data_IF_452846518970
#
_entry.id   IF_452846518970
#
_cell.length_a   1.000
_cell.length_b   1.000
_cell.length_c   1.000
_cell.angle_alpha   90.00
_cell.angle_beta   90.00
_cell.angle_gamma   90.00
#
_symmetry.space_group_name_H-M   'P 1'
#
loop_
_entity.id
_entity.type
_entity.pdbx_description
1 polymer ?
#
# COMPACT_ATOMS: atom_id res chain seq x y z
N UNK A 1 21.08 21.66 16.69
CA UNK A 1 21.18 21.62 15.28
C UNK A 1 22.43 20.18 15.30
N UNK A 2 21.92 19.50 13.84
CA UNK A 2 22.37 18.17 13.37
C UNK A 2 23.75 18.61 13.04
N UNK A 3 24.19 17.43 13.41
CA UNK A 3 25.65 17.74 13.28
C UNK A 3 26.15 16.62 12.08
N UNK A 4 26.89 17.15 11.14
CA UNK A 4 27.32 16.65 9.73
C UNK A 4 27.97 14.86 10.30
N UNK A 5 27.81 14.25 8.69
CA UNK A 5 28.96 13.39 8.70
C UNK A 5 30.29 13.49 8.86
N UNK A 6 31.04 14.36 8.30
CA UNK A 6 32.16 15.16 8.54
C UNK A 6 32.24 15.46 9.86
N UNK A 7 31.41 16.19 10.19
CA UNK A 7 32.18 17.00 11.80
C UNK A 7 32.29 15.62 12.93
N UNK A 8 31.23 14.68 12.50
CA UNK A 8 31.43 13.39 13.46
C UNK A 8 32.56 12.42 13.23
N UNK A 9 32.95 12.40 11.97
CA UNK A 9 34.31 11.78 11.59
C UNK A 9 35.97 12.82 12.18
N UNK A 10 35.47 14.00 12.46
CA UNK A 10 36.50 15.13 12.22
C UNK A 10 36.40 14.18 13.81
N UNK A 11 35.51 14.48 14.76
CA UNK A 11 35.45 14.07 16.32
C UNK A 11 36.20 13.33 16.64
N UNK A 12 36.14 11.86 15.76
CA UNK A 12 37.13 10.93 15.80
C UNK A 12 38.66 11.09 15.40
N UNK A 13 38.84 11.29 14.68
CA UNK A 13 40.60 12.08 14.18
C UNK A 13 40.82 12.72 15.20
N UNK A 14 39.98 13.80 15.94
CA UNK A 14 40.56 14.99 16.85
C UNK A 14 41.39 13.73 18.19
N UNK A 15 40.33 12.92 18.39
CA UNK A 15 41.05 12.07 19.68
C UNK A 15 41.88 10.86 19.36
N UNK A 16 41.93 10.90 17.70
CA UNK A 16 43.44 10.12 17.50
C UNK A 16 44.66 10.99 16.97
N UNK A 17 44.83 12.44 17.87
CA UNK A 17 45.31 13.29 17.33
C UNK A 17 45.72 13.39 15.59
N UNK A 18 44.72 13.39 14.84
CA UNK A 18 45.07 13.35 13.54
C UNK A 18 44.51 14.32 13.16
N UNK A 19 44.64 15.15 11.60
CA UNK A 19 44.41 15.83 10.75
C UNK A 19 42.77 15.61 10.42
N UNK A 20 42.21 16.95 10.65
CA UNK A 20 41.03 17.63 10.20
C UNK A 20 40.57 17.29 8.77
N UNK A 21 39.26 16.39 8.56
CA UNK A 21 38.90 16.47 6.51
C UNK A 21 38.32 17.70 6.63
N UNK A 22 38.75 18.26 5.56
CA UNK A 22 37.49 19.47 4.93
C UNK A 22 36.65 19.10 4.15
N UNK A 23 35.47 19.51 3.92
CA UNK A 23 34.45 19.74 3.28
C UNK A 23 35.21 18.71 1.30
N UNK A 24 36.30 19.85 1.21
CA UNK A 24 37.31 18.91 -0.47
C UNK A 24 37.98 17.81 -0.11
N UNK A 25 38.33 17.64 1.11
CA UNK A 25 39.42 16.67 1.15
C UNK A 25 38.78 15.31 1.77
N UNK A 26 37.37 15.27 1.87
CA UNK A 26 36.32 14.47 2.75
C UNK A 26 36.33 13.04 2.14
N UNK A 27 36.43 13.20 0.65
CA UNK A 27 35.81 11.93 -0.25
C UNK A 27 37.52 11.48 -0.96
N UNK A 28 38.53 12.04 -0.58
CA UNK A 28 39.88 11.62 -0.91
C UNK A 28 40.29 11.18 0.54
N UNK A 29 40.17 10.78 1.42
CA UNK A 29 40.42 10.96 3.15
C UNK A 29 41.31 9.04 2.33
N UNK A 30 42.43 9.13 2.75
CA UNK A 30 43.36 7.87 3.06
C UNK A 30 43.67 7.33 4.56
N UNK A 31 44.33 6.28 4.41
CA UNK A 31 44.45 5.80 5.72
C UNK A 31 43.44 5.63 7.06
N UNK A 32 44.43 6.51 7.95
CA UNK A 32 43.40 6.18 8.88
C UNK A 32 41.99 6.99 9.43
N UNK A 33 42.25 8.26 8.16
CA UNK A 33 40.91 8.74 8.02
C UNK A 33 39.89 7.84 7.44
N UNK A 34 40.19 7.25 6.04
CA UNK A 34 38.99 6.36 6.15
C UNK A 34 38.42 5.27 6.94
N UNK A 35 39.32 4.93 8.13
CA UNK A 35 39.00 4.14 9.10
C UNK A 35 37.99 5.39 10.41
N UNK A 36 38.26 6.11 10.25
CA UNK A 36 37.15 6.92 10.83
C UNK A 36 36.18 7.14 10.19
N UNK A 37 35.75 7.56 9.15
CA UNK A 37 34.72 7.35 7.80
C UNK A 37 33.82 6.40 8.47
N UNK A 38 34.87 4.54 8.07
CA UNK A 38 33.72 3.55 8.16
C UNK A 38 33.51 3.10 9.39
N UNK A 39 34.32 3.92 10.82
CA UNK A 39 34.12 3.96 12.34
C UNK A 39 32.58 4.36 12.36
N UNK A 40 32.39 5.74 11.79
CA UNK A 40 31.44 6.61 12.21
C UNK A 40 30.02 5.74 11.76
N UNK A 41 30.07 5.19 10.08
CA UNK A 41 29.12 4.30 9.63
C UNK A 41 28.76 3.42 9.79
N UNK A 42 29.68 2.69 10.99
CA UNK A 42 29.23 1.16 11.39
C UNK A 42 28.69 1.43 13.01
N UNK A 43 28.66 3.17 13.38
CA UNK A 43 28.20 2.86 14.41
C UNK A 43 26.62 3.67 14.43
N UNK A 44 26.80 4.37 13.40
CA UNK A 44 25.73 4.61 12.54
C UNK A 44 24.37 4.04 11.96
N UNK A 45 25.19 2.77 11.54
CA UNK A 45 24.49 1.07 11.21
C UNK A 45 24.24 0.30 12.26
N UNK A 46 25.24 0.50 13.35
CA UNK A 46 24.45 -0.50 14.40
C UNK A 46 23.18 0.15 15.62
N UNK A 47 23.77 1.31 15.77
CA UNK A 47 22.59 2.31 16.51
C UNK A 47 21.21 1.80 15.94
N UNK A 48 21.27 1.72 14.44
CA UNK A 48 20.04 1.87 13.59
C UNK A 48 19.51 0.05 13.05
N UNK A 49 20.34 -0.36 13.68
CA UNK A 49 20.11 -1.74 14.21
C UNK A 49 19.65 -2.27 14.99
N UNK A 50 19.87 -1.70 16.48
CA UNK A 50 19.84 -2.01 17.34
C UNK A 50 18.69 -2.36 17.95
N UNK A 51 17.98 -0.65 17.78
CA UNK A 51 16.35 -0.25 17.62
C UNK A 51 15.73 0.19 16.53
N UNK A 52 14.79 -0.30 16.81
CA UNK A 52 14.30 -0.02 15.33
C UNK A 52 13.07 1.25 15.59
N UNK A 53 12.73 1.33 17.02
CA UNK A 53 11.57 2.02 17.25
C UNK A 53 11.87 4.15 17.88
N UNK A 54 13.28 3.95 17.18
CA UNK A 54 13.75 5.47 17.24
C UNK A 54 13.00 6.45 16.62
N UNK A 55 12.38 7.34 17.48
CA UNK A 55 11.31 8.63 16.42
C UNK A 55 11.95 9.11 15.16
N UNK A 56 13.27 9.19 15.05
CA UNK A 56 13.82 9.79 13.80
C UNK A 56 13.81 8.65 12.53
N UNK A 57 13.73 7.39 12.78
CA UNK A 57 13.36 5.91 12.02
C UNK A 57 12.11 5.79 11.86
N UNK A 58 10.89 6.50 12.66
CA UNK A 58 9.12 6.06 12.15
C UNK A 58 8.92 6.81 11.44
N UNK A 59 8.39 6.52 10.55
CA UNK A 59 7.34 6.93 9.90
C UNK A 59 5.94 6.50 9.19
N UNK A 60 4.59 7.04 9.10
CA UNK A 60 3.54 6.70 9.16
C UNK A 60 3.14 6.87 7.44
N UNK A 61 2.40 6.21 6.75
CA UNK A 61 2.40 6.10 5.80
C UNK A 61 0.43 5.80 5.51
N UNK A 62 -0.11 6.20 5.67
CA UNK A 62 -1.49 6.27 4.43
C UNK A 62 -1.74 6.01 3.11
N UNK A 63 -2.26 4.54 3.19
CA UNK A 63 -2.59 3.84 2.36
C UNK A 63 -4.42 4.19 1.76
N UNK A 64 -5.14 4.49 0.71
CA UNK A 64 -6.01 4.51 0.22
C UNK A 64 -6.64 3.08 -0.49
N UNK A 65 -7.42 2.58 0.17
CA UNK A 65 -7.83 1.32 -0.75
C UNK A 65 -8.72 0.99 -2.03
N UNK A 66 -8.65 0.34 -2.82
CA UNK A 66 -9.25 0.72 -3.47
C UNK A 66 -10.09 -0.96 -3.60
N UNK A 67 -11.74 -1.10 -4.27
CA UNK A 67 -12.31 -2.18 -4.26
C UNK A 67 -11.94 -2.95 -5.22
N UNK A 68 -12.12 -3.98 -4.75
CA UNK A 68 -11.31 -5.51 -5.16
C UNK A 68 -10.03 -5.77 -5.48
N UNK A 69 -9.33 -4.79 -5.01
CA UNK A 69 -7.89 -4.91 -4.50
C UNK A 69 -7.42 -5.50 -3.38
N UNK A 70 -6.91 -6.60 -3.54
CA UNK A 70 -6.43 -7.57 -2.44
C UNK A 70 -4.33 -6.97 -1.44
N UNK A 71 -4.39 -7.23 -2.61
CA UNK A 71 -2.48 -7.06 -1.90
C UNK A 71 -2.13 -5.27 -2.39
N UNK A 72 -1.15 -4.87 -1.34
CA UNK A 72 -0.57 -2.84 -1.55
C UNK A 72 0.65 -3.53 -1.07
N UNK A 73 1.24 -2.53 -2.02
CA UNK A 73 2.94 -2.67 -1.93
C UNK A 73 3.17 -1.67 -1.05
N UNK A 74 4.36 -2.61 0.22
CA UNK A 74 4.83 -1.96 1.22
C UNK A 74 6.16 -0.64 0.20
N UNK A 75 6.43 0.50 0.94
CA UNK A 75 7.44 1.35 0.02
C UNK A 75 8.42 0.55 0.49
N UNK A 76 9.56 0.68 -1.20
CA UNK A 76 10.72 -0.06 -1.29
C UNK A 76 12.02 0.64 0.24
N UNK A 77 11.35 1.81 0.51
CA UNK A 77 12.02 2.39 1.75
C UNK A 77 12.03 2.02 3.02
N UNK A 78 11.16 1.41 3.23
CA UNK A 78 10.46 0.74 4.60
C UNK A 78 11.50 -0.51 4.73
N UNK A 79 12.34 -0.29 5.83
CA UNK A 79 13.41 -1.46 6.22
C UNK A 79 11.93 -2.55 6.81
N UNK A 80 10.95 -2.44 7.50
CA UNK A 80 10.60 -2.78 8.56
C UNK A 80 9.16 -2.39 8.61
N UNK A 81 7.84 -2.74 8.78
CA UNK A 81 6.52 -2.78 9.01
C UNK A 81 6.29 -2.87 10.31
N UNK A 82 5.63 -2.33 11.25
CA UNK A 82 5.13 -3.06 12.38
C UNK A 82 3.39 -2.98 11.83
N UNK A 83 3.23 -4.37 11.46
CA UNK A 83 1.77 -4.99 11.43
C UNK A 83 0.66 -4.89 12.47
N UNK A 84 1.16 -4.26 13.72
CA UNK A 84 0.24 -4.63 14.87
C UNK A 84 0.09 -2.69 14.46
N UNK A 85 0.36 -1.88 13.91
CA UNK A 85 0.08 -0.49 14.04
C UNK A 85 -1.27 -0.30 12.91
N UNK A 86 -1.56 -0.97 11.98
CA UNK A 86 -2.54 -1.28 10.94
C UNK A 86 -3.70 -0.66 11.62
N UNK A 87 -4.75 0.28 10.83
CA UNK A 87 -5.72 0.55 11.09
C UNK A 87 -6.29 1.48 10.16
N UNK A 88 -7.83 1.17 9.88
CA UNK A 88 -8.26 1.79 8.69
C UNK A 88 -8.80 3.39 9.59
N UNK A 89 -8.66 4.79 8.79
CA UNK A 89 -8.77 5.65 9.67
C UNK A 89 -10.56 5.58 9.17
N UNK A 90 -10.98 6.59 10.37
CA UNK A 90 -12.67 6.52 10.22
C UNK A 90 -13.07 7.16 9.31
N UNK A 91 -13.83 6.63 8.57
CA UNK A 91 -14.13 7.54 7.21
C UNK A 91 -15.45 7.89 7.47
N UNK A 92 -16.20 9.07 7.65
CA UNK A 92 -17.30 9.86 7.95
C UNK A 92 -18.62 9.05 6.69
N UNK A 93 -18.01 8.52 6.13
CA UNK A 93 -19.52 7.62 5.14
C UNK A 93 -19.28 5.95 5.79
N UNK A 94 -18.70 5.16 6.40
CA UNK A 94 -18.50 4.33 7.45
C UNK A 94 -19.58 4.20 8.56
N UNK A 95 -19.64 5.49 9.07
CA UNK A 95 -20.48 5.36 10.61
C UNK A 95 -20.33 4.81 11.63
N UNK A 96 -18.69 4.10 11.62
CA UNK A 96 -18.15 3.22 12.08
C UNK A 96 -16.41 4.21 12.71
N UNK A 97 -15.83 3.54 14.02
CA UNK A 97 -14.64 4.55 14.04
C UNK A 97 -13.70 3.40 13.73
N UNK A 98 -12.71 4.50 12.92
CA UNK A 98 -12.02 3.28 12.11
C UNK A 98 -11.04 2.37 13.11
N UNK A 99 -11.27 1.00 12.78
CA UNK A 99 -10.31 -0.21 13.90
C UNK A 99 -9.13 -0.60 13.27
N UNK A 100 -8.24 -0.82 14.66
CA UNK A 100 -7.27 -1.80 14.39
C UNK A 100 -7.90 -2.99 13.50
N UNK A 101 -6.36 -3.13 12.30
CA UNK A 101 -6.47 -4.59 11.99
C UNK A 101 -5.89 -5.87 12.86
N UNK A 102 -6.47 -6.97 12.38
CA UNK A 102 -5.79 -8.30 13.35
C UNK A 102 -4.60 -8.58 12.48
N UNK A 103 -3.43 -9.00 13.33
CA UNK A 103 -2.46 -9.87 11.86
C UNK A 103 -2.74 -11.19 12.02
N UNK A 104 -2.85 -11.54 10.55
CA UNK A 104 -3.34 -12.57 10.42
C UNK A 104 -2.15 -13.59 9.66
N UNK A 105 -1.32 -14.35 10.40
CA UNK A 105 -0.34 -15.15 9.66
C UNK A 105 -0.55 -15.80 8.18
N UNK A 106 0.72 -15.32 7.40
CA UNK A 106 0.32 -16.15 5.89
C UNK A 106 0.04 -17.22 5.46
N UNK A 107 0.57 -18.36 6.35
CA UNK A 107 0.54 -19.57 6.24
C UNK A 107 -1.45 -19.93 6.44
N UNK A 108 -1.94 -19.49 7.56
CA UNK A 108 -3.20 -18.89 7.73
C UNK A 108 -4.07 -18.66 6.70
N UNK A 109 -3.68 -17.78 6.17
CA UNK A 109 -4.18 -16.71 4.80
C UNK A 109 -4.32 -17.96 4.26
N UNK A 110 -3.54 -18.38 3.56
CA UNK A 110 -3.67 -19.41 2.49
C UNK A 110 -4.31 -20.57 2.74
N UNK A 111 -4.42 -21.24 3.64
CA UNK A 111 -5.28 -22.50 4.38
C UNK A 111 -6.25 -22.14 4.33
N UNK A 112 -6.96 -20.37 4.42
CA UNK A 112 -8.08 -20.54 5.18
C UNK A 112 -8.96 -19.15 4.47
N UNK A 113 -8.24 -18.83 3.27
CA UNK A 113 -8.74 -17.51 2.66
C UNK A 113 -8.30 -17.10 1.07
N UNK A 114 -6.96 -17.91 0.52
CA UNK A 114 -6.28 -17.58 -0.48
C UNK A 114 -7.71 -18.07 -1.49
N UNK A 115 -8.43 -18.73 -1.59
CA UNK A 115 -9.26 -19.57 -2.65
C UNK A 115 -10.46 -18.07 -2.97
N UNK A 116 -10.39 -17.16 -1.74
CA UNK A 116 -11.72 -15.81 -2.45
C UNK A 116 -10.50 -15.30 -3.17
N UNK A 117 -9.48 -15.11 -3.61
CA UNK A 117 -8.82 -14.22 -4.35
C UNK A 117 -8.99 -15.00 -5.78
N UNK A 118 -9.05 -16.38 -5.85
CA UNK A 118 -9.24 -16.83 -6.84
C UNK A 118 -10.56 -16.55 -7.65
N UNK A 119 -11.37 -16.20 -6.45
CA UNK A 119 -12.77 -15.56 -6.81
C UNK A 119 -13.10 -14.41 -7.43
N UNK A 120 -12.11 -13.34 -7.57
CA UNK A 120 -11.86 -12.25 -8.12
C UNK A 120 -11.70 -11.83 -9.80
N UNK A 121 -12.94 -11.95 -9.97
CA UNK A 121 -13.25 -11.94 -11.74
C UNK A 121 -12.44 -10.27 -12.02
N UNK A 122 -11.74 -9.73 -12.47
CA UNK A 122 -11.76 -8.68 -12.97
C UNK A 122 -11.10 -8.37 -14.58
N UNK A 123 -11.39 -6.85 -14.87
CA UNK A 123 -10.97 -6.41 -16.12
C UNK A 123 -10.51 -4.99 -15.96
N UNK A 124 -10.75 -4.11 -16.84
CA UNK A 124 -9.80 -3.01 -16.88
C UNK A 124 -11.24 -1.93 -17.83
N UNK A 125 -11.23 -0.57 -17.93
CA UNK A 125 -12.45 0.09 -18.71
C UNK A 125 -11.53 0.40 -19.99
N UNK A 126 -12.49 0.51 -21.20
CA UNK A 126 -11.58 0.79 -22.42
C UNK A 126 -11.74 1.77 -22.94
N UNK A 127 -12.99 2.57 -22.02
CA UNK A 127 -13.32 4.27 -22.16
C UNK A 127 -13.31 5.19 -21.08
N UNK A 128 -13.38 6.50 -21.14
CA UNK A 128 -13.38 6.89 -19.74
C UNK A 128 -15.62 7.21 -19.82
N UNK A 129 -15.80 7.45 -18.57
CA UNK A 129 -17.17 7.13 -18.79
C UNK A 129 -17.32 8.27 -17.59
N UNK A 130 -18.94 9.05 -17.70
CA UNK A 130 -19.21 9.72 -16.81
C UNK A 130 -20.17 9.47 -15.69
N UNK A 131 -20.03 10.26 -14.65
CA UNK A 131 -20.85 9.68 -13.75
C UNK A 131 -22.41 9.06 -13.80
N UNK A 132 -23.22 9.17 -15.08
CA UNK A 132 -24.65 9.43 -15.42
C UNK A 132 -24.64 8.49 -16.73
N UNK A 133 -23.57 7.31 -16.56
CA UNK A 133 -24.04 6.35 -17.96
C UNK A 133 -24.29 5.38 -17.37
N UNK A 134 -25.68 4.57 -18.19
CA UNK A 134 -26.18 3.20 -17.91
C UNK A 134 -25.34 2.06 -18.85
N UNK A 135 -24.26 2.57 -19.03
CA UNK A 135 -23.47 1.19 -19.96
C UNK A 135 -21.44 1.10 -19.72
N UNK A 136 -20.98 0.13 -19.24
CA UNK A 136 -19.44 0.26 -18.94
C UNK A 136 -19.08 -0.22 -19.62
N UNK A 137 -18.18 0.75 -20.88
CA UNK A 137 -17.42 -0.37 -21.95
C UNK A 137 -15.73 -0.84 -21.22
N UNK A 138 -15.57 -2.01 -20.91
CA UNK A 138 -14.38 -2.93 -20.72
C UNK A 138 -13.64 -3.45 -21.95
N UNK A 139 -12.62 -3.83 -21.13
CA UNK A 139 -11.84 -4.83 -22.35
C UNK A 139 -12.29 -6.57 -22.25
N UNK A 140 -13.07 -6.83 -21.51
CA UNK A 140 -13.27 -8.26 -21.89
C UNK A 140 -14.55 -8.51 -20.10
N UNK A 141 -15.90 -8.93 -20.61
CA UNK A 141 -16.72 -9.32 -19.66
C UNK A 141 -16.71 -11.16 -19.02
N UNK A 142 -15.80 -11.58 -20.27
CA UNK A 142 -15.33 -12.77 -19.99
C UNK A 142 -15.07 -13.29 -18.84
N UNK A 143 -15.81 -14.19 -17.52
CA UNK A 143 -15.62 -14.59 -16.48
C UNK A 143 -16.65 -13.91 -15.51
N UNK A 144 -17.43 -12.46 -15.72
CA UNK A 144 -18.30 -11.94 -14.79
C UNK A 144 -19.56 -13.10 -15.01
N UNK A 145 -20.39 -12.68 -14.04
CA UNK A 145 -21.88 -12.97 -13.86
C UNK A 145 -23.07 -12.20 -14.93
N UNK A 146 -23.84 -12.78 -15.08
CA UNK A 146 -24.71 -12.07 -16.38
C UNK A 146 -25.28 -10.70 -15.68
N UNK A 147 -25.33 -10.71 -14.12
CA UNK A 147 -26.06 -9.75 -13.46
C UNK A 147 -25.56 -9.45 -12.36
N UNK A 148 -25.55 -8.21 -11.80
CA UNK A 148 -24.85 -8.05 -10.49
C UNK A 148 -24.09 -6.34 -9.89
N UNK A 149 -22.91 -6.87 -9.30
CA UNK A 149 -22.35 -5.87 -9.06
C UNK A 149 -20.52 -5.87 -9.12
N UNK A 150 -20.42 -4.54 -9.41
CA UNK A 150 -18.79 -4.66 -9.96
C UNK A 150 -18.25 -3.42 -9.16
N UNK A 151 -17.12 -3.25 -9.03
CA UNK A 151 -16.02 -2.54 -8.37
C UNK A 151 -15.45 -1.88 -8.97
N UNK A 152 -15.41 -0.70 -9.09
CA UNK A 152 -14.92 0.62 -10.07
C UNK A 152 -14.01 1.76 -9.19
N UNK A 153 -12.70 1.83 -8.86
CA UNK A 153 -12.00 2.39 -8.09
C UNK A 153 -13.02 2.55 -6.70
N UNK A 154 -13.29 3.63 -6.50
CA UNK A 154 -14.02 3.43 -4.91
C UNK A 154 -15.49 3.63 -4.78
N UNK A 155 -16.58 3.20 -6.03
CA UNK A 155 -17.66 2.91 -6.41
C UNK A 155 -18.48 1.79 -6.75
N UNK A 156 -19.30 1.29 -6.35
CA UNK A 156 -19.91 0.25 -6.34
C UNK A 156 -21.09 0.55 -7.64
N UNK A 157 -21.00 -0.11 -8.47
CA UNK A 157 -22.09 -0.40 -10.25
C UNK A 157 -22.50 -1.63 -10.30
N UNK A 158 -24.13 -1.69 -9.62
CA UNK A 158 -25.12 -2.79 -10.01
C UNK A 158 -25.42 -2.47 -11.62
N UNK A 159 -25.29 -4.04 -12.21
CA UNK A 159 -25.77 -4.08 -13.64
C UNK A 159 -26.75 -5.33 -14.19
N UNK A 160 -27.80 -5.27 -15.30
CA UNK A 160 -28.54 -6.31 -15.23
C UNK A 160 -28.18 -7.15 -16.60
N UNK A 161 -27.33 -6.74 -17.42
CA UNK A 161 -26.77 -6.91 -18.55
C UNK A 161 -25.19 -7.47 -18.75
N UNK A 162 -24.71 -7.90 -19.52
CA UNK A 162 -23.63 -7.70 -20.28
C UNK A 162 -23.72 -8.51 -21.95
N UNK A 163 -22.48 -7.70 -22.46
CA UNK A 163 -22.48 -8.36 -23.43
C UNK A 163 -20.48 -8.49 -23.73
N UNK A 164 -19.91 -9.06 -24.49
CA UNK A 164 -18.56 -9.33 -24.52
C UNK A 164 -17.88 -8.16 -24.21
N UNK A 165 -18.14 -6.98 -24.04
CA UNK A 165 -17.26 -6.08 -23.52
C UNK A 165 -17.75 -4.75 -23.22
N UNK A 166 -19.02 -4.97 -22.99
CA UNK A 166 -19.83 -3.80 -22.02
C UNK A 166 -20.91 -4.40 -20.54
N UNK A 167 -21.02 -3.56 -19.72
CA UNK A 167 -21.51 -3.60 -18.72
C UNK A 167 -22.91 -2.69 -18.96
N UNK A 168 -24.39 -3.70 -19.09
CA UNK A 168 -25.58 -2.82 -19.62
C UNK A 168 -26.55 -2.24 -18.27
N UNK A 169 -27.25 -1.18 -18.05
CA UNK A 169 -28.53 -1.84 -17.16
C UNK A 169 -27.52 -1.44 -16.26
N UNK A 170 -26.77 -0.49 -15.81
CA UNK A 170 -25.85 -0.06 -14.99
C UNK A 170 -26.18 1.36 -13.98
N UNK A 171 -26.36 0.51 -13.04
CA UNK A 171 -27.08 1.93 -11.65
C UNK A 171 -25.67 2.04 -10.74
N UNK A 172 -25.38 3.68 -10.94
CA UNK A 172 -24.10 3.83 -10.50
C UNK A 172 -24.15 4.64 -9.14
N UNK A 173 -23.74 4.51 -8.68
CA UNK A 173 -23.38 4.89 -6.95
C UNK A 173 -24.01 3.61 -5.89
N UNK A 174 -24.24 2.65 -6.61
CA UNK A 174 -25.12 2.04 -5.84
C UNK A 174 -24.66 1.42 -4.25
N UNK A 175 -25.00 0.70 -3.37
CA UNK A 175 -24.30 0.87 -1.82
C UNK A 175 -24.13 1.56 -1.01
N UNK A 176 -24.72 2.61 -1.09
CA UNK A 176 -23.92 4.51 -0.57
C UNK A 176 -22.71 4.74 -1.02
N UNK A 177 -21.99 4.05 -2.17
CA UNK A 177 -21.41 5.13 -2.86
C UNK A 177 -21.63 5.71 -3.61
N UNK A 178 -20.70 6.96 -4.01
CA UNK A 178 -20.79 7.96 -4.58
C UNK A 178 -20.03 7.90 -6.10
N UNK A 179 -21.19 8.36 -6.89
CA UNK A 179 -20.98 7.56 -8.29
C UNK A 179 -19.68 9.05 -8.77
N UNK A 180 -19.00 8.75 -9.21
CA UNK A 180 -17.36 9.57 -10.15
C UNK A 180 -17.40 9.13 -11.52
N UNK A 181 -16.82 10.49 -12.34
CA UNK A 181 -16.57 9.93 -13.60
C UNK A 181 -14.86 9.03 -13.52
N UNK A 182 -15.29 8.10 -14.27
CA UNK A 182 -14.40 6.84 -14.73
C UNK A 182 -13.27 6.91 -15.80
N UNK A 183 -11.86 7.05 -15.33
CA UNK A 183 -10.86 7.10 -16.92
C UNK A 183 -11.01 5.83 -17.59
N UNK A 184 -10.23 5.61 -18.56
CA UNK A 184 -10.34 4.66 -19.54
C UNK A 184 -8.76 3.96 -18.34
N UNK A 185 -8.74 2.12 -18.41
CA UNK A 185 -7.63 1.95 -18.26
C UNK A 185 -7.70 1.26 -16.05
N UNK A 186 -9.33 1.93 -16.02
CA UNK A 186 -9.35 1.66 -14.43
C UNK A 186 -9.74 0.41 -13.94
N UNK A 187 -9.34 -0.69 -13.24
CA UNK A 187 -9.41 -1.68 -12.86
C UNK A 187 -11.37 -2.08 -12.40
N UNK A 188 -11.73 -2.69 -13.03
CA UNK A 188 -12.89 -3.52 -12.55
C UNK A 188 -13.31 -4.48 -12.08
N UNK A 189 -13.73 -4.61 -10.82
CA UNK A 189 -14.02 -6.31 -10.42
C UNK A 189 -14.83 -6.75 -10.10
N UNK A 190 -14.85 -8.06 -10.12
CA UNK A 190 -16.32 -8.74 -9.10
C UNK A 190 -15.80 -9.78 -8.32
N UNK A 191 -16.72 -9.90 -7.33
CA UNK A 191 -16.29 -11.04 -6.29
C UNK A 191 -17.46 -11.20 -5.27
N UNK A 192 -17.79 -12.20 -4.75
CA UNK A 192 -19.07 -12.21 -3.96
C UNK A 192 -18.84 -12.05 -2.28
N UNK A 193 -17.69 -11.85 -1.97
CA UNK A 193 -17.27 -11.83 -0.68
C UNK A 193 -16.36 -10.77 -0.51
N UNK A 194 -16.69 -9.66 -0.26
CA UNK A 194 -16.21 -8.29 0.20
C UNK A 194 -16.29 -7.97 1.56
N UNK A 195 -15.96 -6.80 2.02
CA UNK A 195 -16.25 -5.90 3.22
C UNK A 195 -15.34 -5.01 3.58
N UNK A 196 -15.44 -4.55 4.89
CA UNK A 196 -14.24 -4.06 6.11
C UNK A 196 -13.32 -4.39 6.38
N UNK A 197 -12.06 -4.28 5.62
CA UNK A 197 -10.79 -4.90 6.44
C UNK A 197 -11.23 -5.44 7.56
N UNK A 198 -10.90 -6.28 8.39
CA UNK A 198 -10.61 -6.33 9.94
C UNK A 198 -8.91 -7.54 10.00
N UNK A 199 -8.41 -7.90 8.64
CA UNK A 199 -7.34 -8.60 8.94
C UNK A 199 -5.62 -8.21 8.07
N UNK A 200 -4.77 -8.13 8.99
CA UNK A 200 -3.55 -7.97 6.98
C UNK A 200 -3.07 -8.57 7.89
N UNK A 201 -2.94 -9.15 6.52
CA UNK A 201 -1.17 -10.52 6.39
C UNK A 201 -0.23 -9.83 5.77
N UNK A 202 0.98 -9.93 5.90
CA UNK A 202 2.09 -10.21 5.30
C UNK A 202 2.36 -11.06 4.20
N UNK A 203 3.00 -10.64 2.75
CA UNK A 203 3.43 -11.78 2.02
C UNK A 203 4.75 -11.45 1.92
N UNK A 204 5.65 -12.97 1.49
CA UNK A 204 6.41 -13.22 0.71
C UNK A 204 7.25 -12.02 0.08
N UNK A 205 6.67 -11.81 -0.77
CA UNK A 205 6.83 -10.77 -1.85
C UNK A 205 7.07 -9.15 -1.35
N UNK A 206 6.85 -9.43 -0.18
CA UNK A 206 6.87 -7.78 0.69
C UNK A 206 5.49 -7.04 0.37
N UNK A 207 4.70 -7.35 0.08
CA UNK A 207 2.95 -7.15 -0.07
C UNK A 207 2.57 -7.26 1.56
N UNK A 208 1.51 -6.39 1.50
CA UNK A 208 0.42 -6.93 2.29
C UNK A 208 -0.92 -7.26 2.01
N UNK A 209 -1.37 -8.13 2.52
CA UNK A 209 -3.32 -8.78 2.08
C UNK A 209 -3.82 -7.72 3.23
N UNK A 210 -5.34 -7.84 2.64
CA UNK A 210 -6.45 -7.27 3.35
C UNK A 210 -7.34 -8.25 3.25
N UNK A 211 -7.82 -8.92 3.97
CA UNK A 211 -9.06 -9.37 4.43
C UNK A 211 -10.36 -9.44 5.28
N UNK A 212 -11.55 -9.14 5.17
CA UNK A 212 -11.63 -9.27 4.03
C UNK A 212 -11.80 -7.79 2.81
N UNK A 213 -12.10 -8.65 1.55
CA UNK A 213 -11.57 -7.46 0.72
C UNK A 213 -12.45 -6.19 0.77
N UNK A 214 -11.35 -5.21 0.25
CA UNK A 214 -12.25 -4.14 0.24
C UNK A 214 -13.47 -3.95 -0.57
N UNK A 215 -14.67 -3.29 -0.41
CA UNK A 215 -15.88 -3.17 -1.34
C UNK A 215 -16.28 -1.83 -1.64
N UNK A 216 -15.59 -1.10 -0.78
CA UNK A 216 -14.71 0.71 -1.44
C UNK A 216 -13.66 1.18 -1.16
N UNK A 217 -13.56 2.47 -0.87
CA UNK A 217 -12.13 3.36 -1.08
C UNK A 217 -12.20 3.14 0.89
N UNK A 218 -11.39 2.64 1.37
CA UNK A 218 -11.52 2.58 2.78
C UNK A 218 -9.62 3.91 3.15
N UNK A 219 -9.48 4.38 4.11
CA UNK A 219 -8.11 4.85 4.43
C UNK A 219 -7.55 4.21 5.79
#
# INVERSE_FOLDING_TARGET
>A
MAESFLTFTNKVLARLNEVALTSTTFSSARGIQVQAQNAVNEAVRYINQKEFQYPFNHSTKTETLVGGTVRYSIPTTAKTVDYNTFRLVKDSDLGSSGGRLYVLNYNEYINSYITQEDEITTTTTSTTHTDSVTTITVASTTGFDSSGTIFIANEQVTYTGTTSTTFTGCTRGANDTTAASIASGVQVAQFEQGGVPQYVARTPDNNFLLYPFPTKGFT
#
